data_IF_902529166743
#
_entry.id   IF_902529166743
#
_cell.length_a   1.000
_cell.length_b   1.000
_cell.length_c   1.000
_cell.angle_alpha   90.00
_cell.angle_beta   90.00
_cell.angle_gamma   90.00
#
_symmetry.space_group_name_H-M   'P 1'
#
loop_
_entity.id
_entity.type
_entity.pdbx_description
1 polymer ?
#
# COMPACT_ATOMS: atom_id res chain seq x y z
N UNK A 1 -1.71 -9.01 -16.14
CA UNK A 1 -0.68 -7.88 -15.37
C UNK A 1 0.76 -7.97 -16.02
N UNK A 2 0.63 -8.49 -17.23
CA UNK A 2 2.06 -8.52 -18.13
C UNK A 2 2.21 -7.30 -18.74
N UNK A 3 0.99 -6.44 -19.35
CA UNK A 3 1.09 -4.80 -19.60
C UNK A 3 1.20 -3.97 -18.31
N UNK A 4 0.75 -4.53 -17.02
CA UNK A 4 1.35 -3.56 -16.16
C UNK A 4 3.17 -3.52 -16.22
N UNK A 5 3.85 -4.11 -16.30
CA UNK A 5 4.87 -4.57 -15.98
C UNK A 5 5.89 -4.06 -17.58
N UNK A 6 5.14 -3.37 -18.41
CA UNK A 6 5.71 -3.18 -19.88
C UNK A 6 6.79 -2.48 -19.70
N UNK A 7 8.05 -2.32 -20.55
CA UNK A 7 9.28 -1.42 -20.40
C UNK A 7 8.70 0.03 -20.54
N UNK A 8 8.25 -0.23 -21.63
CA UNK A 8 7.45 1.11 -22.24
C UNK A 8 6.40 2.19 -21.49
N UNK A 9 6.50 2.84 -20.94
CA UNK A 9 5.08 3.45 -20.04
C UNK A 9 4.30 3.57 -21.35
N UNK A 10 4.11 3.87 -22.00
CA UNK A 10 3.06 4.36 -22.93
C UNK A 10 1.96 2.91 -23.22
N UNK A 11 2.99 1.69 -23.02
CA UNK A 11 2.17 0.63 -23.61
C UNK A 11 1.07 0.00 -22.18
N UNK A 12 2.11 0.67 -21.04
CA UNK A 12 0.99 0.14 -19.68
C UNK A 12 -0.19 0.74 -19.73
N UNK A 13 -1.31 -0.06 -18.74
CA UNK A 13 -2.45 0.65 -18.58
C UNK A 13 -2.84 1.98 -17.80
N UNK A 14 -3.65 2.88 -18.77
CA UNK A 14 -4.25 4.01 -17.72
C UNK A 14 -4.75 3.20 -16.09
N UNK A 15 -4.75 4.53 -15.62
CA UNK A 15 -5.57 4.53 -14.35
C UNK A 15 -6.80 4.41 -14.33
N UNK A 16 -7.45 5.04 -15.34
CA UNK A 16 -9.03 4.17 -16.34
C UNK A 16 -9.20 2.55 -16.39
N UNK A 17 -8.20 2.46 -17.26
CA UNK A 17 -7.94 1.33 -17.84
C UNK A 17 -7.73 -0.31 -16.65
N UNK A 18 -7.46 0.17 -15.37
CA UNK A 18 -6.94 -0.36 -14.40
C UNK A 18 -8.32 -0.74 -13.01
N UNK A 19 -8.94 0.23 -12.97
CA UNK A 19 -10.32 0.74 -12.66
C UNK A 19 -11.04 -0.59 -13.18
N UNK A 20 -11.56 -0.35 -14.80
CA UNK A 20 -12.05 -1.21 -15.56
C UNK A 20 -12.28 -2.40 -15.18
N UNK A 21 -11.03 -2.90 -15.54
CA UNK A 21 -10.23 -4.28 -15.19
C UNK A 21 -10.18 -5.11 -13.98
N UNK A 22 -10.00 -4.04 -12.85
CA UNK A 22 -10.59 -4.11 -11.77
C UNK A 22 -11.66 -4.79 -11.36
N UNK A 23 -12.66 -3.98 -11.39
CA UNK A 23 -14.45 -3.96 -11.75
C UNK A 23 -14.72 -5.09 -12.18
N UNK A 24 -14.22 -5.68 -13.29
CA UNK A 24 -14.29 -6.73 -13.83
C UNK A 24 -14.45 -8.00 -13.21
N UNK A 25 -12.63 -7.90 -12.25
CA UNK A 25 -12.31 -8.59 -11.48
C UNK A 25 -13.12 -9.05 -9.89
N UNK A 26 -13.80 -8.49 -9.93
CA UNK A 26 -14.40 -8.31 -8.72
C UNK A 26 -15.83 -8.76 -8.67
N UNK A 27 -16.72 -8.77 -9.76
CA UNK A 27 -17.60 -8.60 -10.27
C UNK A 27 -17.67 -10.40 -10.60
N UNK A 28 -17.02 -10.96 -11.83
CA UNK A 28 -16.30 -12.13 -11.94
C UNK A 28 -15.56 -12.93 -11.07
N UNK A 29 -15.28 -12.59 -9.78
CA UNK A 29 -14.01 -13.14 -8.90
C UNK A 29 -14.54 -14.26 -7.85
N UNK A 30 -15.71 -14.40 -8.10
CA UNK A 30 -16.53 -15.56 -7.18
C UNK A 30 -16.26 -17.03 -8.06
N UNK A 31 -16.59 -16.79 -9.16
CA UNK A 31 -16.87 -17.56 -10.20
C UNK A 31 -15.20 -17.90 -10.72
N UNK A 32 -14.12 -17.02 -11.03
CA UNK A 32 -12.84 -17.64 -11.00
C UNK A 32 -11.84 -18.22 -10.03
N UNK A 33 -12.00 -17.25 -8.71
CA UNK A 33 -11.21 -17.35 -7.91
C UNK A 33 -11.60 -19.46 -7.23
N UNK A 34 -12.81 -19.54 -7.10
CA UNK A 34 -13.18 -21.26 -7.12
C UNK A 34 -12.21 -22.26 -8.12
N UNK A 35 -12.30 -21.95 -9.23
CA UNK A 35 -11.16 -22.99 -10.24
C UNK A 35 -10.11 -22.50 -10.06
N UNK A 36 -9.15 -21.51 -9.68
CA UNK A 36 -8.15 -21.46 -9.36
C UNK A 36 -7.66 -22.39 -8.07
N UNK A 37 -8.27 -21.43 -6.80
CA UNK A 37 -8.27 -22.02 -5.26
C UNK A 37 -7.66 -23.62 -5.54
N UNK A 38 -8.58 -24.88 -6.12
CA UNK A 38 -8.24 -26.32 -6.55
C UNK A 38 -6.93 -26.51 -6.99
N UNK A 39 -6.57 -25.63 -7.91
CA UNK A 39 -5.21 -25.68 -8.77
C UNK A 39 -3.96 -25.40 -8.03
N UNK A 40 -4.08 -24.56 -7.15
CA UNK A 40 -3.10 -24.28 -6.43
C UNK A 40 -2.02 -24.92 -5.52
N UNK A 41 -0.62 -25.24 -6.58
CA UNK A 41 0.03 -25.73 -5.14
C UNK A 41 0.69 -24.92 -4.32
N UNK A 42 0.43 -25.55 -2.92
CA UNK A 42 0.99 -24.83 -1.95
C UNK A 42 2.17 -24.84 -1.55
N UNK A 43 2.50 -23.21 -1.70
CA UNK A 43 4.14 -23.08 -1.46
C UNK A 43 4.56 -24.01 -0.18
N UNK A 44 5.91 -24.40 0.00
CA UNK A 44 6.22 -25.08 0.88
C UNK A 44 6.56 -24.04 1.98
N UNK A 45 6.83 -24.68 3.29
CA UNK A 45 6.83 -24.23 4.05
C UNK A 45 8.59 -24.13 4.38
N UNK A 46 9.24 -23.60 3.41
CA UNK A 46 10.45 -23.24 3.41
C UNK A 46 10.44 -21.85 4.65
N UNK A 47 11.50 -21.98 5.43
CA UNK A 47 11.98 -20.45 6.17
C UNK A 47 12.28 -19.68 4.95
N UNK A 48 11.79 -18.32 4.84
CA UNK A 48 12.43 -17.20 4.18
C UNK A 48 13.85 -17.25 4.59
N UNK A 49 14.80 -18.14 3.73
CA UNK A 49 16.28 -17.72 4.26
C UNK A 49 16.53 -16.43 3.32
N UNK A 50 15.83 -15.09 3.51
CA UNK A 50 16.08 -13.69 2.81
C UNK A 50 17.95 -13.66 3.84
N UNK A 51 18.67 -13.48 3.33
CA UNK A 51 19.72 -13.17 3.41
C UNK A 51 19.73 -11.44 3.49
N UNK A 52 20.26 -10.92 4.42
CA UNK A 52 20.22 -9.25 4.10
C UNK A 52 21.83 -9.67 3.15
N UNK A 53 21.94 -8.43 2.66
CA UNK A 53 22.95 -8.25 1.66
C UNK A 53 24.14 -7.64 2.97
N UNK A 54 25.82 -7.99 2.81
CA UNK A 54 26.37 -7.95 3.98
C UNK A 54 26.72 -6.06 4.11
N UNK A 55 26.23 -5.61 2.79
CA UNK A 55 25.87 -4.05 2.89
C UNK A 55 24.77 -3.20 3.06
N UNK A 56 23.70 -4.25 3.35
CA UNK A 56 22.56 -3.73 3.72
C UNK A 56 22.41 -3.22 4.88
N UNK A 57 22.35 -1.53 5.20
CA UNK A 57 21.95 -0.99 6.28
C UNK A 57 20.54 -1.01 6.84
N UNK A 58 19.97 -2.63 6.89
CA UNK A 58 18.52 -2.70 7.48
C UNK A 58 18.38 -3.01 8.75
N UNK A 59 18.60 -1.90 9.67
CA UNK A 59 18.18 -2.35 11.40
C UNK A 59 16.85 -2.46 10.87
N UNK A 60 16.02 -3.50 10.81
CA UNK A 60 14.38 -3.60 11.20
C UNK A 60 14.78 -2.95 12.34
N UNK A 61 14.46 -1.97 13.49
CA UNK A 61 14.22 -2.15 14.87
C UNK A 61 12.76 -2.32 14.94
N UNK A 62 12.72 -3.33 15.43
CA UNK A 62 11.39 -4.40 16.29
C UNK A 62 10.51 -2.48 16.33
N UNK A 63 9.21 -2.85 15.50
CA UNK A 63 8.04 -1.48 16.09
C UNK A 63 7.69 -1.96 17.38
N UNK A 64 8.43 -1.69 19.06
CA UNK A 64 7.95 -2.03 20.21
C UNK A 64 7.45 -0.43 20.42
N UNK A 65 6.77 0.34 19.98
CA UNK A 65 5.69 1.59 20.25
C UNK A 65 4.06 1.09 19.63
N UNK A 66 4.05 0.24 19.45
CA UNK A 66 2.34 -0.14 18.65
C UNK A 66 1.49 0.30 19.90
N UNK A 67 2.11 0.34 21.25
CA UNK A 67 0.79 0.01 22.37
C UNK A 67 0.97 2.12 22.46
N UNK A 68 2.40 2.80 22.39
CA UNK A 68 2.34 4.50 22.62
C UNK A 68 1.37 4.43 21.01
N UNK A 69 1.22 4.37 20.07
CA UNK A 69 0.53 4.46 18.40
C UNK A 69 -0.78 4.14 18.80
N UNK A 70 -1.53 3.12 19.86
CA UNK A 70 -2.52 2.96 20.27
C UNK A 70 -3.35 3.93 21.32
N UNK A 71 -2.42 4.18 21.91
CA UNK A 71 -2.67 5.29 22.89
C UNK A 71 -3.22 6.63 22.58
N UNK A 72 -2.07 7.04 21.02
CA UNK A 72 -2.23 8.15 20.88
C UNK A 72 -3.72 7.84 19.87
N UNK A 73 -3.72 7.04 19.11
CA UNK A 73 -5.04 7.11 18.33
C UNK A 73 -6.66 7.02 19.02
N UNK A 74 -6.25 6.52 20.63
CA UNK A 74 -7.06 6.52 21.23
C UNK A 74 -7.45 8.14 22.18
N UNK A 75 -6.86 8.86 21.94
CA UNK A 75 -6.49 10.23 22.51
C UNK A 75 -7.82 11.30 22.01
N UNK A 76 -9.04 11.47 22.47
CA UNK A 76 -10.22 12.15 22.01
C UNK A 76 -9.76 13.00 20.91
N UNK A 77 -9.08 14.14 21.59
CA UNK A 77 -8.38 15.28 20.90
C UNK A 77 -8.18 15.04 19.02
N UNK A 78 -7.73 13.52 18.55
CA UNK A 78 -7.60 13.40 17.27
C UNK A 78 -8.95 12.33 16.96
N UNK A 79 -10.18 12.22 17.35
CA UNK A 79 -11.68 11.40 16.89
C UNK A 79 -12.57 12.89 16.67
N UNK A 80 -11.77 13.81 16.97
CA UNK A 80 -12.71 15.38 16.43
C UNK A 80 -12.11 15.69 15.31
N UNK A 81 -12.29 15.80 14.19
CA UNK A 81 -12.58 16.81 13.06
C UNK A 81 -11.84 16.39 11.89
N UNK A 82 -12.45 15.58 11.13
CA UNK A 82 -12.43 15.49 9.31
C UNK A 82 -13.43 15.97 9.09
N UNK A 83 -13.79 17.49 8.91
CA UNK A 83 -15.17 17.29 8.33
C UNK A 83 -14.75 18.41 7.10
N UNK A 84 -15.12 17.32 5.82
CA UNK A 84 -14.74 17.67 4.17
C UNK A 84 -15.81 18.51 4.31
N UNK A 85 -15.94 19.76 4.45
CA UNK A 85 -16.35 20.75 3.89
C UNK A 85 -15.58 20.80 2.84
N UNK A 86 -15.94 20.74 1.14
CA UNK A 86 -15.97 21.08 0.17
C UNK A 86 -15.61 22.57 -0.08
N UNK A 87 -13.78 22.66 -0.50
CA UNK A 87 -13.65 24.36 -1.28
C UNK A 87 -12.73 24.91 -0.67
N UNK A 88 -12.46 24.60 1.05
CA UNK A 88 -11.23 25.76 1.50
C UNK A 88 -10.39 25.93 2.38
N UNK A 89 -9.57 24.62 2.98
CA UNK A 89 -8.58 24.96 3.96
C UNK A 89 -7.12 23.77 3.28
N UNK A 90 -6.84 24.33 1.76
CA UNK A 90 -5.74 23.56 1.64
C UNK A 90 -4.26 24.08 2.24
N UNK A 91 -4.70 24.89 3.36
CA UNK A 91 -3.32 26.36 3.63
C UNK A 91 -2.54 25.36 4.99
N UNK A 92 -3.27 24.34 5.80
CA UNK A 92 -2.78 23.87 6.97
C UNK A 92 -1.67 22.83 6.07
N UNK A 93 -1.94 21.90 6.08
CA UNK A 93 -0.94 20.57 5.36
C UNK A 93 0.33 20.81 4.83
N UNK A 94 1.07 22.27 4.88
CA UNK A 94 2.30 22.49 4.01
C UNK A 94 2.84 22.51 5.21
N UNK A 95 3.31 22.90 6.20
CA UNK A 95 4.30 23.18 7.10
C UNK A 95 4.92 21.90 7.15
N UNK A 96 4.26 20.77 7.05
CA UNK A 96 4.73 19.90 7.64
C UNK A 96 5.61 18.71 6.78
N UNK A 97 5.60 18.83 5.66
CA UNK A 97 6.21 18.00 4.62
C UNK A 97 7.31 18.57 4.12
N UNK A 98 7.98 19.75 4.28
CA UNK A 98 9.18 20.68 4.09
C UNK A 98 10.37 19.52 4.66
N UNK A 99 10.23 18.56 5.71
CA UNK A 99 10.99 17.89 5.59
C UNK A 99 11.10 17.10 5.45
N UNK A 100 10.58 16.61 4.31
CA UNK A 100 10.42 14.81 3.57
C UNK A 100 11.34 15.47 2.16
N UNK A 101 11.47 16.40 1.86
CA UNK A 101 12.38 16.47 0.50
C UNK A 101 13.92 15.97 0.76
N UNK A 102 14.46 14.99 0.05
CA UNK A 102 15.38 14.26 0.05
C UNK A 102 16.09 15.15 -1.43
N UNK A 103 17.15 15.83 -1.54
CA UNK A 103 18.14 16.44 -1.98
C UNK A 103 18.90 15.51 -2.74
N UNK A 104 19.24 15.85 -4.33
CA UNK A 104 19.63 15.07 -4.97
C UNK A 104 21.65 14.79 -4.20
#
# INVERSE_FOLDING_TARGET
>A
MKRCWDSDPNKRPTADELVEILSIWYDCGDKLLKLEYDSRIPVPNNEPITKNHPLSCYTSRKIDYSTKLNETLTQEELSTKIVIDEEKELTLLSESLENCIISD
#
